data_IF_589851306944
#
_entry.id   IF_589851306944
#
_cell.length_a   1.000
_cell.length_b   1.000
_cell.length_c   1.000
_cell.angle_alpha   90.00
_cell.angle_beta   90.00
_cell.angle_gamma   90.00
#
_symmetry.space_group_name_H-M   'P 1'
#
loop_
_entity.id
_entity.type
_entity.pdbx_description
1 polymer ?
#
# COMPACT_ATOMS: atom_id res chain seq x y z
N UNK A 1 -13.34 5.08 -19.04
CA UNK A 1 -12.89 4.78 -17.94
C UNK A 1 -12.71 2.92 -17.78
N UNK A 2 -11.44 2.00 -17.74
CA UNK A 2 -11.58 1.08 -17.34
C UNK A 2 -12.27 0.72 -16.10
N UNK A 3 -12.81 -0.31 -16.05
CA UNK A 3 -13.83 -0.86 -15.18
C UNK A 3 -13.88 -2.33 -14.54
N UNK A 4 -12.48 -3.24 -15.21
CA UNK A 4 -12.07 -4.44 -14.93
C UNK A 4 -10.55 -4.30 -15.23
N UNK A 5 -9.97 -5.20 -14.75
CA UNK A 5 -8.28 -5.35 -15.00
C UNK A 5 -8.15 -6.23 -15.95
N UNK A 6 -9.10 -7.04 -16.24
CA UNK A 6 -9.24 -7.86 -17.62
C UNK A 6 -9.38 -6.78 -19.00
N UNK A 7 -10.15 -5.25 -18.84
CA UNK A 7 -9.98 -4.74 -20.11
C UNK A 7 -8.74 -3.79 -20.10
N UNK A 8 -7.74 -3.48 -19.06
CA UNK A 8 -6.02 -2.78 -18.77
C UNK A 8 -5.34 -3.90 -19.50
N UNK A 9 -5.62 -5.32 -19.35
CA UNK A 9 -4.75 -5.78 -19.62
C UNK A 9 -5.08 -6.64 -21.15
N UNK A 10 -6.08 -6.43 -21.85
CA UNK A 10 -6.07 -6.86 -23.30
C UNK A 10 -6.21 -5.31 -24.24
N UNK A 11 -6.34 -4.04 -23.62
CA UNK A 11 -6.28 -2.58 -24.27
C UNK A 11 -4.74 -2.57 -24.50
N UNK A 12 -4.17 -2.90 -23.28
CA UNK A 12 -2.40 -3.05 -23.36
C UNK A 12 -1.71 -4.07 -24.56
N UNK A 13 -2.12 -5.08 -24.55
CA UNK A 13 -2.36 -5.99 -25.47
C UNK A 13 -2.33 -6.03 -26.80
N UNK A 14 -3.41 -5.34 -27.17
CA UNK A 14 -4.26 -4.54 -28.53
C UNK A 14 -3.66 -3.59 -28.90
N UNK A 15 -3.01 -2.50 -28.15
CA UNK A 15 -1.97 -1.45 -28.23
C UNK A 15 -1.35 -1.30 -28.53
N UNK A 16 -0.54 -2.36 -27.70
CA UNK A 16 1.24 -2.64 -27.76
C UNK A 16 1.52 -1.72 -27.21
N UNK A 17 0.85 -1.00 -25.57
CA UNK A 17 1.25 -0.14 -25.02
C UNK A 17 1.14 -0.79 -23.60
N UNK A 18 2.15 -0.26 -22.90
CA UNK A 18 2.42 -0.30 -21.58
C UNK A 18 1.51 0.18 -20.69
N UNK A 19 1.06 0.13 -19.42
CA UNK A 19 -0.25 0.05 -18.60
C UNK A 19 -0.07 1.69 -18.27
N UNK A 20 1.48 2.08 -17.89
CA UNK A 20 1.23 3.16 -17.55
C UNK A 20 0.63 4.64 -18.42
N UNK A 21 1.13 3.90 -19.75
CA UNK A 21 0.33 4.44 -20.98
C UNK A 21 -1.18 5.15 -21.19
N UNK A 22 -1.56 3.45 -20.87
CA UNK A 22 -3.08 3.69 -20.63
C UNK A 22 -3.79 4.42 -19.04
N UNK A 23 -2.84 4.61 -18.29
CA UNK A 23 -3.46 5.28 -17.00
C UNK A 23 -3.35 6.81 -17.60
N UNK A 24 -2.24 7.88 -17.81
CA UNK A 24 -2.18 8.75 -18.12
C UNK A 24 -3.16 9.00 -19.34
N UNK A 25 -3.45 7.91 -20.43
CA UNK A 25 -4.27 8.62 -20.95
C UNK A 25 -5.78 8.48 -20.66
N UNK A 26 -5.97 7.66 -19.56
CA UNK A 26 -7.48 7.77 -18.72
C UNK A 26 -7.59 8.88 -18.20
N UNK A 27 -6.48 9.64 -17.93
CA UNK A 27 -6.51 10.48 -16.79
C UNK A 27 -6.46 11.75 -17.32
N UNK A 28 -6.00 11.97 -18.18
CA UNK A 28 -6.53 12.72 -19.62
C UNK A 28 -7.63 12.95 -20.11
N UNK A 29 -8.68 12.17 -20.44
CA UNK A 29 -9.55 11.62 -20.53
C UNK A 29 -10.67 12.25 -19.69
N UNK A 30 -10.34 11.97 -18.96
CA UNK A 30 -11.05 12.11 -17.53
C UNK A 30 -11.70 13.63 -17.04
N UNK A 31 -10.04 14.05 -17.24
CA UNK A 31 -9.63 15.28 -16.33
C UNK A 31 -9.89 16.34 -17.27
N UNK A 32 -9.71 16.14 -18.40
CA UNK A 32 -9.65 17.12 -19.39
C UNK A 32 -8.56 18.25 -19.47
N UNK A 33 -7.71 17.61 -18.46
CA UNK A 33 -6.27 18.70 -18.38
C UNK A 33 -4.95 17.96 -19.23
N UNK A 34 -3.77 18.98 -19.34
CA UNK A 34 -2.53 18.33 -20.02
C UNK A 34 -2.36 17.39 -19.95
N UNK A 35 -1.22 16.54 -20.42
CA UNK A 35 -0.16 15.69 -20.54
C UNK A 35 1.05 15.95 -19.23
N UNK A 36 1.21 17.40 -19.40
CA UNK A 36 2.43 18.12 -18.48
C UNK A 36 1.86 18.21 -17.32
N UNK A 37 0.73 18.52 -16.92
CA UNK A 37 -0.34 18.78 -15.85
C UNK A 37 -0.49 17.28 -14.97
N UNK A 38 -0.91 16.20 -15.88
CA UNK A 38 -1.00 14.98 -15.31
C UNK A 38 0.23 14.41 -14.58
N UNK A 39 1.34 14.84 -15.59
CA UNK A 39 2.44 14.62 -15.23
C UNK A 39 2.77 15.40 -14.13
N UNK A 40 3.15 16.23 -13.61
CA UNK A 40 3.27 16.91 -12.89
C UNK A 40 3.12 16.90 -11.66
N UNK A 41 1.58 16.35 -11.52
CA UNK A 41 0.71 16.17 -10.67
C UNK A 41 1.45 14.71 -10.01
N UNK A 42 1.41 13.82 -10.79
CA UNK A 42 2.66 12.45 -10.15
C UNK A 42 3.80 12.50 -9.70
N UNK A 43 4.82 13.55 -10.35
CA UNK A 43 6.06 13.59 -9.73
C UNK A 43 5.79 14.44 -8.24
N UNK A 44 4.66 15.28 -8.25
CA UNK A 44 4.16 16.00 -6.78
C UNK A 44 4.41 14.82 -5.78
N UNK A 45 3.43 13.65 -6.18
CA UNK A 45 3.38 12.58 -5.42
C UNK A 45 4.40 11.72 -5.09
N UNK A 46 5.66 11.61 -5.86
CA UNK A 46 6.72 11.21 -5.92
C UNK A 46 7.88 11.68 -5.02
N UNK A 47 7.46 12.89 -5.13
CA UNK A 47 8.52 13.55 -4.33
C UNK A 47 8.27 13.63 -2.69
N UNK A 48 6.46 13.77 -2.79
CA UNK A 48 6.38 13.67 -1.03
C UNK A 48 6.75 12.24 -0.63
N UNK A 49 6.33 10.83 -1.47
CA UNK A 49 6.83 9.74 -0.67
C UNK A 49 8.67 9.60 -0.27
N UNK A 50 8.96 10.23 -1.72
CA UNK A 50 10.44 10.01 -0.92
C UNK A 50 11.34 11.48 0.14
N UNK A 51 10.39 12.25 0.08
CA UNK A 51 10.44 13.14 1.16
C UNK A 51 9.89 12.50 2.69
N UNK A 52 8.99 11.80 2.24
CA UNK A 52 8.64 11.38 3.90
C UNK A 52 9.94 10.00 4.28
N UNK A 53 9.99 9.31 3.32
CA UNK A 53 11.06 8.18 3.28
C UNK A 53 12.32 9.03 4.21
N UNK A 54 13.04 9.74 3.95
CA UNK A 54 14.25 10.71 3.68
C UNK A 54 13.67 11.26 5.73
N UNK A 55 13.06 12.16 5.85
CA UNK A 55 12.59 12.25 7.12
C UNK A 55 12.20 11.23 8.20
N UNK A 56 11.79 10.17 7.64
CA UNK A 56 11.95 9.41 8.92
C UNK A 56 12.98 8.62 9.34
N UNK A 57 14.33 8.57 8.69
CA UNK A 57 15.52 7.96 8.66
C UNK A 57 16.65 9.49 9.19
N UNK A 58 16.35 10.78 9.03
CA UNK A 58 16.76 11.31 9.84
C UNK A 58 16.76 11.48 11.38
N UNK A 59 18.04 11.60 11.74
CA UNK A 59 18.36 11.83 13.44
C UNK A 59 17.98 10.85 13.42
N UNK A 60 16.65 10.88 15.01
CA UNK A 60 16.77 9.63 15.79
C UNK A 60 14.83 9.29 15.28
N UNK A 61 14.95 9.65 13.90
CA UNK A 61 13.58 9.36 13.16
C UNK A 61 12.22 10.53 13.66
N UNK A 62 11.01 10.02 13.28
CA UNK A 62 9.96 10.31 13.67
C UNK A 62 8.97 10.33 14.51
N UNK A 63 8.40 10.86 15.28
CA UNK A 63 7.54 10.54 16.80
C UNK A 63 6.38 10.69 16.66
N UNK A 64 5.49 9.96 16.59
CA UNK A 64 4.11 10.56 16.76
C UNK A 64 3.66 11.53 17.99
N UNK A 65 2.68 12.41 18.47
CA UNK A 65 2.19 13.07 19.65
C UNK A 65 1.89 11.81 20.44
N UNK A 66 1.13 10.98 20.23
CA UNK A 66 1.02 9.44 21.25
C UNK A 66 1.69 9.03 21.91
N UNK A 67 3.21 9.18 21.17
CA UNK A 67 4.62 8.23 21.76
C UNK A 67 4.58 6.83 21.60
N UNK A 68 3.30 6.39 20.99
CA UNK A 68 2.78 5.02 20.61
C UNK A 68 3.46 4.42 19.20
N UNK A 69 4.49 5.43 18.34
CA UNK A 69 4.84 5.05 17.37
C UNK A 69 6.30 6.33 16.63
N UNK A 70 7.10 5.36 16.29
CA UNK A 70 8.60 6.84 15.72
C UNK A 70 10.08 5.74 16.19
N UNK A 71 10.69 6.05 15.78
CA UNK A 71 11.92 5.59 15.01
C UNK A 71 12.48 4.03 15.18
N UNK A 72 11.14 3.74 14.84
CA UNK A 72 11.44 1.92 14.45
C UNK A 72 12.07 1.92 13.05
N UNK A 73 11.72 2.71 11.81
CA UNK A 73 12.68 3.03 10.33
C UNK A 73 14.16 3.22 10.98
N UNK A 74 14.42 4.00 11.81
CA UNK A 74 16.38 4.17 12.19
C UNK A 74 16.68 2.87 12.92
N UNK A 75 15.78 2.20 13.86
CA UNK A 75 16.08 0.43 14.08
C UNK A 75 16.27 -0.32 13.28
N UNK A 76 15.33 -0.30 11.81
CA UNK A 76 15.53 -1.16 10.88
C UNK A 76 16.92 -0.64 9.93
N UNK A 77 16.84 0.44 9.79
CA UNK A 77 18.46 0.80 9.04
C UNK A 77 19.64 0.68 10.15
N UNK A 78 19.58 0.70 10.95
CA UNK A 78 20.63 0.08 11.92
C UNK A 78 21.02 -1.30 11.86
N UNK A 79 19.63 -1.75 11.78
CA UNK A 79 19.45 -3.01 11.90
C UNK A 79 20.50 -4.04 10.10
N UNK A 80 19.88 -3.04 9.22
CA UNK A 80 20.06 -3.42 7.75
C UNK A 80 21.64 -3.30 7.63
N UNK A 81 21.98 -2.38 8.16
CA UNK A 81 23.61 -1.41 7.69
C UNK A 81 24.56 -2.42 8.66
N UNK A 82 24.22 -2.97 9.94
CA UNK A 82 25.13 -3.21 10.85
C UNK A 82 25.11 -4.88 11.00
N UNK A 83 23.79 -5.47 10.47
CA UNK A 83 23.88 -6.89 10.77
C UNK A 83 23.79 -7.71 9.64
N UNK A 84 23.75 -8.90 9.78
CA UNK A 84 23.14 -9.99 8.36
C UNK A 84 21.44 -10.25 8.70
N UNK A 85 20.67 -9.46 7.37
CA UNK A 85 19.46 -9.27 7.88
C UNK A 85 19.12 -11.08 6.95
N UNK A 86 18.00 -11.61 7.81
CA UNK A 86 17.55 -12.67 6.85
C UNK A 86 16.49 -12.99 5.81
N UNK A 87 15.82 -11.60 5.24
CA UNK A 87 14.91 -11.93 4.37
C UNK A 87 15.66 -10.85 2.81
N UNK A 88 16.92 -11.06 2.88
CA UNK A 88 17.85 -10.18 2.49
C UNK A 88 17.51 -8.52 2.59
N UNK A 89 18.71 -7.54 2.14
CA UNK A 89 19.08 -6.24 2.42
C UNK A 89 17.23 -5.76 1.68
N UNK A 90 17.35 -6.27 0.48
CA UNK A 90 15.96 -5.19 -0.42
C UNK A 90 14.96 -5.07 0.20
N UNK A 91 14.56 -6.16 0.93
CA UNK A 91 12.85 -6.36 1.36
C UNK A 91 13.43 -5.74 2.66
N UNK A 92 14.78 -5.87 3.69
CA UNK A 92 14.36 -4.99 4.71
C UNK A 92 14.42 -3.32 4.14
N UNK A 93 14.94 -3.02 3.18
CA UNK A 93 15.05 -2.06 2.79
C UNK A 93 13.47 -1.41 2.45
N UNK A 94 12.64 -2.22 1.38
CA UNK A 94 11.40 -2.29 1.54
C UNK A 94 10.49 -1.75 2.72
N UNK A 95 11.04 -2.97 3.90
CA UNK A 95 10.15 -2.64 5.10
C UNK A 95 10.65 -1.43 6.18
N UNK A 96 12.07 -1.08 5.79
CA UNK A 96 12.60 0.16 6.42
C UNK A 96 11.42 1.26 5.72
N UNK A 97 11.62 1.66 4.49
CA UNK A 97 10.78 3.18 3.95
C UNK A 97 9.35 2.82 4.06
N UNK A 98 8.35 1.35 4.05
CA UNK A 98 6.81 1.29 4.25
C UNK A 98 6.92 2.13 5.97
N UNK A 99 7.63 1.16 6.80
CA UNK A 99 7.69 1.80 8.56
C UNK A 99 7.81 3.72 8.50
N UNK A 100 8.97 3.47 7.65
CA UNK A 100 9.04 5.14 8.06
C UNK A 100 8.46 5.94 7.16
N UNK A 101 7.26 6.01 6.53
CA UNK A 101 6.16 6.66 5.53
C UNK A 101 4.88 6.56 6.81
N UNK A 102 5.17 5.79 7.02
CA UNK A 102 4.08 4.82 8.16
C UNK A 102 4.32 6.19 9.30
N UNK A 103 5.64 6.33 9.81
CA UNK A 103 5.64 7.18 11.09
C UNK A 103 5.65 8.26 10.72
N UNK A 104 6.05 9.11 9.30
CA UNK A 104 5.50 10.69 9.25
C UNK A 104 3.70 10.70 9.25
N UNK A 105 3.36 9.55 8.66
CA UNK A 105 1.62 9.80 9.14
C UNK A 105 1.51 9.68 10.37
N UNK A 106 1.97 8.69 11.22
CA UNK A 106 1.71 9.06 12.62
C UNK A 106 2.28 10.05 13.62
N UNK A 107 3.13 10.52 12.68
CA UNK A 107 3.34 11.92 13.02
C UNK A 107 2.74 13.32 12.73
N UNK A 108 1.97 13.30 11.93
CA UNK A 108 1.52 14.58 11.01
C UNK A 108 1.96 15.24 9.62
N UNK A 109 2.89 14.19 9.60
CA UNK A 109 3.60 14.58 8.35
C UNK A 109 2.86 14.38 7.13
N UNK A 110 3.31 15.10 5.95
CA UNK A 110 2.83 15.16 4.77
C UNK A 110 3.29 13.30 4.24
N UNK A 111 2.08 13.16 3.45
CA UNK A 111 2.29 11.90 2.96
C UNK A 111 1.48 11.61 1.73
N UNK A 112 1.64 10.72 0.85
CA UNK A 112 1.24 10.51 -0.10
C UNK A 112 0.18 9.17 -0.08
N UNK A 113 -1.30 9.42 -0.04
CA UNK A 113 -2.06 8.46 0.18
C UNK A 113 -2.51 7.27 -0.63
N UNK A 114 -1.78 6.16 -0.97
CA UNK A 114 -1.82 4.86 -1.89
C UNK A 114 -2.69 3.81 -1.47
N UNK A 115 -4.19 3.15 -1.31
CA UNK A 115 -4.78 4.12 -1.27
C UNK A 115 -5.57 5.19 -0.34
N UNK A 116 -4.95 4.62 0.83
CA UNK A 116 -5.50 5.93 1.99
C UNK A 116 -4.05 5.93 2.38
N UNK A 117 -4.18 7.19 3.69
CA UNK A 117 -3.30 7.69 4.86
C UNK A 117 -2.54 6.44 5.31
N UNK A 118 -3.21 5.34 5.92
CA UNK A 118 -2.87 4.24 6.72
C UNK A 118 -2.35 3.17 5.91
N UNK A 119 -2.89 3.37 4.53
CA UNK A 119 -1.67 2.11 3.69
C UNK A 119 -0.59 2.84 3.11
N UNK A 120 -0.49 4.44 3.16
CA UNK A 120 0.35 5.14 2.56
C UNK A 120 1.98 4.74 2.06
N UNK A 121 2.26 3.63 2.97
CA UNK A 121 4.16 3.11 3.05
C UNK A 121 4.32 2.11 2.00
N UNK A 122 3.30 1.18 2.14
CA UNK A 122 3.38 0.25 1.18
C UNK A 122 3.57 0.15 -0.13
N UNK A 123 3.33 1.52 -0.96
CA UNK A 123 3.66 1.68 -2.51
C UNK A 123 5.01 1.73 -2.34
N UNK A 124 5.43 3.22 -1.95
CA UNK A 124 6.69 3.69 -1.50
C UNK A 124 7.30 2.71 -1.29
N UNK A 125 7.30 2.22 -0.15
CA UNK A 125 8.41 1.05 0.56
C UNK A 125 8.57 -0.43 -1.03
N UNK A 126 7.51 -0.15 -2.13
CA UNK A 126 8.18 -1.47 -2.80
C UNK A 126 8.64 -0.17 -3.57
N UNK A 127 8.45 0.85 -4.04
CA UNK A 127 9.17 1.73 -5.45
C UNK A 127 10.76 1.69 -4.60
N UNK A 128 10.77 2.36 -3.48
CA UNK A 128 12.46 2.80 -3.09
C UNK A 128 13.32 1.18 -3.13
N UNK A 129 12.67 -0.02 -2.46
CA UNK A 129 13.54 -1.07 -2.48
C UNK A 129 13.72 -1.42 -3.78
N UNK A 130 13.18 -1.46 -4.93
CA UNK A 130 13.43 -1.89 -6.15
C UNK A 130 14.49 -0.93 -7.12
N UNK A 131 14.09 0.39 -6.98
CA UNK A 131 15.02 1.23 -7.84
C UNK A 131 16.09 0.93 -8.11
N UNK A 132 16.96 0.88 -7.33
CA UNK A 132 18.35 0.86 -7.60
C UNK A 132 18.88 -0.74 -8.42
N UNK A 133 18.27 -1.68 -7.60
CA UNK A 133 18.07 -3.05 -8.59
C UNK A 133 17.95 -3.18 -9.63
N UNK A 134 16.58 -2.63 -10.30
CA UNK A 134 16.28 -2.61 -11.60
C UNK A 134 16.84 -0.89 -12.33
N UNK A 135 17.35 -0.01 -11.91
CA UNK A 135 18.00 0.83 -12.19
C UNK A 135 17.06 1.96 -13.04
N UNK A 136 15.96 2.00 -12.33
CA UNK A 136 14.97 2.55 -12.60
C UNK A 136 15.25 4.25 -12.67
N UNK A 137 14.68 4.95 -13.82
CA UNK A 137 15.01 6.56 -13.43
C UNK A 137 13.74 6.90 -12.98
N UNK A 138 14.01 8.17 -12.71
CA UNK A 138 13.02 9.35 -12.58
C UNK A 138 11.62 9.17 -13.08
N UNK A 139 11.91 9.20 -14.47
CA UNK A 139 10.68 8.85 -15.08
C UNK A 139 10.16 7.29 -15.10
N UNK A 140 10.77 6.34 -15.34
CA UNK A 140 10.41 4.56 -14.80
C UNK A 140 9.56 4.62 -13.59
N UNK A 141 10.13 5.67 -12.39
CA UNK A 141 9.50 5.51 -10.90
C UNK A 141 7.93 6.63 -11.20
N UNK A 142 8.05 7.18 -12.06
CA UNK A 142 6.20 8.36 -12.36
C UNK A 142 5.62 7.38 -12.43
N UNK A 143 6.33 6.39 -14.03
CA UNK A 143 5.40 5.58 -14.77
C UNK A 143 5.10 3.93 -13.81
N UNK A 144 5.78 3.83 -12.72
CA UNK A 144 5.16 2.85 -11.49
C UNK A 144 3.99 3.52 -10.66
N UNK A 145 3.84 4.95 -10.48
CA UNK A 145 2.84 5.13 -9.81
C UNK A 145 1.52 5.17 -10.50
N UNK A 146 1.69 5.93 -12.14
CA UNK A 146 1.22 5.55 -12.97
C UNK A 146 0.28 4.46 -13.06
N UNK A 147 0.96 2.93 -13.30
CA UNK A 147 0.29 1.71 -13.36
C UNK A 147 -0.33 1.81 -11.81
N UNK A 148 0.36 1.39 -11.21
CA UNK A 148 0.02 1.43 -9.18
C UNK A 148 -1.32 2.14 -9.34
N UNK A 149 -1.66 3.27 -9.74
CA UNK A 149 -3.04 4.27 -9.77
C UNK A 149 -4.09 3.62 -10.65
N UNK A 150 -3.74 3.56 -11.80
CA UNK A 150 -4.70 2.83 -12.80
C UNK A 150 -5.34 1.05 -11.84
N UNK A 151 -4.52 0.34 -11.38
CA UNK A 151 -5.28 -0.48 -10.92
C UNK A 151 -6.27 -0.36 -9.57
N UNK A 152 -5.54 0.66 -9.00
CA UNK A 152 -6.16 1.13 -7.35
C UNK A 152 -7.35 1.42 -8.17
N UNK A 153 -7.60 2.57 -9.05
CA UNK A 153 -9.05 2.82 -9.57
C UNK A 153 -10.32 1.87 -9.94
N UNK A 154 -9.45 0.13 -10.23
CA UNK A 154 -10.58 -0.62 -10.67
C UNK A 154 -10.84 -1.21 -9.59
N UNK A 155 -10.16 -1.35 -8.06
CA UNK A 155 -10.80 -1.36 -6.82
C UNK A 155 -11.00 -0.72 -6.32
N UNK A 156 -11.09 0.99 -6.51
CA UNK A 156 -12.31 1.76 -5.74
C UNK A 156 -13.42 1.66 -6.32
N UNK A 157 -13.94 1.59 -7.85
CA UNK A 157 -15.18 1.16 -8.32
C UNK A 157 -15.82 0.48 -8.35
N UNK A 158 -15.07 -1.11 -8.00
CA UNK A 158 -16.01 -1.98 -7.69
C UNK A 158 -15.67 -2.57 -6.72
N UNK A 159 -15.14 -2.31 -5.87
CA UNK A 159 -15.05 -2.72 -3.85
C UNK A 159 -15.06 -1.74 -3.25
N UNK A 160 -14.10 -1.27 -2.22
CA UNK A 160 -14.10 -0.43 -1.55
C UNK A 160 -12.19 -0.06 -0.96
N UNK A 161 -12.19 0.92 -0.87
CA UNK A 161 -10.94 1.15 -0.67
C UNK A 161 -10.79 2.06 1.17
N UNK A 162 -11.46 1.61 1.88
CA UNK A 162 -11.65 1.68 3.73
C UNK A 162 -11.85 0.90 4.28
N UNK A 163 -11.20 0.91 5.23
CA UNK A 163 -10.80 0.43 6.87
C UNK A 163 -11.98 0.31 7.38
N UNK A 164 -13.03 1.06 7.47
CA UNK A 164 -14.20 1.28 7.83
C UNK A 164 -15.06 0.38 7.65
N UNK A 165 -15.06 -0.06 6.36
CA UNK A 165 -15.94 -0.99 5.69
C UNK A 165 -15.81 -2.16 5.95
N UNK A 166 -14.08 -2.50 4.88
CA UNK A 166 -14.06 -3.47 3.83
C UNK A 166 -12.62 -4.27 5.04
N UNK A 167 -12.54 -3.70 6.07
CA UNK A 167 -11.52 -4.46 6.53
C UNK A 167 -9.81 -3.85 5.96
N UNK A 168 -9.17 -4.06 6.86
CA UNK A 168 -7.38 -3.69 6.36
C UNK A 168 -6.95 -4.12 5.08
N UNK A 169 -7.85 -5.18 4.00
CA UNK A 169 -7.56 -6.10 3.08
C UNK A 169 -7.86 -4.85 1.89
N UNK A 170 -8.78 -3.49 2.54
CA UNK A 170 -9.13 -3.18 1.41
C UNK A 170 -8.10 -1.63 1.26
N UNK A 171 -7.34 -1.80 2.19
CA UNK A 171 -6.38 -0.27 2.10
C UNK A 171 -5.18 -0.98 2.07
N UNK A 172 -4.39 -1.45 3.01
CA UNK A 172 -3.20 -2.19 2.70
C UNK A 172 -3.19 -3.19 1.50
N UNK A 173 -3.78 -4.54 1.65
CA UNK A 173 -4.17 -5.10 1.11
C UNK A 173 -4.32 -4.85 -0.66
N UNK A 174 -4.98 -3.56 -0.61
CA UNK A 174 -5.15 -2.89 -1.97
C UNK A 174 -3.60 -2.61 -2.54
N UNK A 175 -3.13 -1.71 -1.57
CA UNK A 175 -1.81 -0.98 -1.71
C UNK A 175 -0.95 -1.77 -2.09
N UNK A 176 -1.02 -3.34 -1.27
CA UNK A 176 0.32 -3.91 -1.46
C UNK A 176 -0.56 -4.80 -3.15
N UNK A 177 -1.48 -5.26 -3.58
CA UNK A 177 -2.04 -5.60 -4.95
C UNK A 177 -1.01 -4.46 -6.03
N UNK A 178 -1.71 -2.88 -6.15
CA UNK A 178 -1.35 -1.82 -6.79
C UNK A 178 0.23 -1.97 -6.82
N UNK A 179 0.67 -2.06 -6.06
CA UNK A 179 2.63 -1.99 -5.90
C UNK A 179 3.14 -3.15 -6.65
N UNK A 180 2.26 -4.84 -6.06
CA UNK A 180 3.15 -5.89 -7.24
C UNK A 180 2.43 -5.58 -8.91
N UNK A 181 1.40 -4.97 -8.89
CA UNK A 181 1.11 -4.88 -10.77
C UNK A 181 2.34 -4.16 -10.97
N UNK A 182 2.57 -2.91 -10.24
CA UNK A 182 3.56 -1.95 -10.82
C UNK A 182 4.82 -2.53 -11.04
N UNK A 183 5.25 -3.45 -9.94
CA UNK A 183 6.58 -3.57 -9.94
C UNK A 183 6.90 -4.79 -10.77
N UNK A 184 5.90 -5.54 -11.30
CA UNK A 184 5.99 -6.27 -12.50
C UNK A 184 6.08 -6.09 -14.21
N UNK A 185 5.60 -4.90 -13.98
CA UNK A 185 5.91 -3.74 -15.30
C UNK A 185 7.23 -3.10 -15.30
N UNK A 186 7.07 -2.48 -13.98
CA UNK A 186 8.56 -1.77 -13.87
C UNK A 186 9.97 -2.77 -13.92
N UNK A 187 9.69 -3.84 -13.96
CA UNK A 187 11.04 -5.17 -14.04
C UNK A 187 10.59 -5.78 -15.72
N UNK A 188 9.52 -5.37 -15.91
CA UNK A 188 9.78 -5.59 -17.95
C UNK A 188 8.48 -6.53 -18.38
N UNK A 189 7.68 -6.82 -16.78
CA UNK A 189 6.76 -8.39 -17.02
C UNK A 189 5.81 -8.10 -17.96
N UNK A 190 4.78 -8.81 -18.72
CA UNK A 190 3.37 -8.34 -19.22
C UNK A 190 2.42 -8.00 -18.43
N UNK A 191 1.53 -6.91 -19.48
CA UNK A 191 0.70 -7.21 -18.52
C UNK A 191 -0.58 -7.88 -17.91
N UNK A 192 -0.59 -9.15 -18.82
CA UNK A 192 -1.01 -10.86 -17.93
C UNK A 192 -0.47 -10.61 -16.47
N UNK A 193 1.06 -10.83 -16.14
CA UNK A 193 1.89 -10.85 -15.26
C UNK A 193 1.80 -9.87 -14.08
N UNK A 194 1.29 -8.43 -14.93
CA UNK A 194 0.80 -7.86 -13.63
C UNK A 194 -0.11 -8.11 -12.80
N UNK A 195 -1.53 -8.01 -13.96
CA UNK A 195 -2.54 -8.81 -13.18
C UNK A 195 -2.37 -9.87 -12.48
N UNK A 196 -1.87 -10.97 -12.89
CA UNK A 196 -1.24 -12.11 -11.85
C UNK A 196 -0.85 -11.43 -10.44
N UNK A 197 0.55 -10.60 -10.61
CA UNK A 197 0.85 -10.10 -9.19
C UNK A 197 -0.37 -9.74 -8.32
N UNK A 198 -1.16 -8.75 -9.09
CA UNK A 198 -2.56 -8.14 -8.18
C UNK A 198 -3.37 -9.04 -7.97
N UNK A 199 -3.55 -10.02 -8.40
CA UNK A 199 -4.39 -11.35 -7.95
C UNK A 199 -3.81 -11.70 -6.64
N UNK A 200 -2.23 -11.89 -6.79
CA UNK A 200 -1.81 -12.95 -5.69
C UNK A 200 -1.50 -12.22 -4.15
N UNK A 201 -1.20 -10.75 -4.86
CA UNK A 201 -1.17 -10.22 -3.35
C UNK A 201 -2.29 -9.56 -2.72
N UNK A 202 -3.47 -9.54 -3.34
CA UNK A 202 -4.53 -9.34 -3.22
C UNK A 202 -5.26 -10.47 -2.01
N UNK A 203 -4.87 -11.64 -2.76
CA UNK A 203 -5.51 -12.69 -2.41
C UNK A 203 -4.79 -13.71 -0.59
N UNK A 204 -3.94 -13.05 -0.92
CA UNK A 204 -3.12 -13.22 0.42
C UNK A 204 -3.23 -12.31 1.84
N UNK A 205 -3.83 -11.29 1.40
CA UNK A 205 -4.56 -10.39 2.52
C UNK A 205 -6.21 -10.55 2.64
N UNK A 206 -6.95 -11.28 2.15
CA UNK A 206 -8.05 -11.24 1.85
C UNK A 206 -8.83 -11.17 3.37
N UNK A 207 -9.43 -10.82 3.93
CA UNK A 207 -9.74 -10.83 5.34
C UNK A 207 -9.52 -10.73 6.74
N UNK A 208 -8.00 -9.32 6.05
CA UNK A 208 -7.75 -8.79 6.72
C UNK A 208 -8.28 -7.74 7.66
N UNK A 209 -9.11 -7.92 9.22
CA UNK A 209 -9.56 -7.23 9.75
C UNK A 209 -9.06 -5.40 10.26
N UNK A 210 -9.74 -4.39 10.16
CA UNK A 210 -8.75 -3.61 10.30
C UNK A 210 -9.53 -2.68 12.28
N UNK A 211 -8.54 -3.70 12.80
CA UNK A 211 -9.56 -3.17 14.59
C UNK A 211 -7.92 -1.76 15.35
N UNK A 212 -7.69 -0.85 14.72
CA UNK A 212 -7.11 -0.19 15.11
C UNK A 212 -6.57 0.51 16.67
N UNK A 213 -5.59 0.32 17.51
CA UNK A 213 -5.95 0.73 18.88
C UNK A 213 -5.89 2.23 19.11
N UNK A 214 -6.57 2.26 19.90
CA UNK A 214 -7.27 3.76 20.44
C UNK A 214 -7.83 4.55 18.71
N UNK A 215 -8.03 3.60 17.80
CA UNK A 215 -8.99 4.01 16.66
C UNK A 215 -7.62 4.90 15.76
N UNK A 216 -6.83 4.91 16.22
CA UNK A 216 -5.46 5.80 15.65
C UNK A 216 -4.81 4.55 14.68
N UNK A 217 -4.15 5.34 13.55
CA UNK A 217 -3.45 5.08 12.86
C UNK A 217 -2.15 4.56 12.67
N UNK A 218 -1.95 3.95 14.03
CA UNK A 218 -0.67 3.52 14.30
C UNK A 218 -0.09 2.27 14.71
N UNK A 219 -1.00 1.98 15.50
CA UNK A 219 -1.08 0.03 15.76
C UNK A 219 -2.19 -0.86 15.79
N UNK A 220 -2.53 -1.21 14.33
CA UNK A 220 -1.09 -2.09 13.85
C UNK A 220 -0.84 -1.45 12.57
N UNK A 221 -1.10 -0.46 12.29
CA UNK A 221 -1.21 0.19 10.65
C UNK A 221 0.03 -0.01 10.18
N UNK A 222 1.45 0.66 11.29
CA UNK A 222 2.65 1.22 11.16
C UNK A 222 3.36 -0.01 10.13
N UNK A 223 3.40 -1.35 10.90
CA UNK A 223 3.56 -3.05 10.86
C UNK A 223 3.02 -3.18 9.75
N UNK A 224 1.61 -3.02 9.60
CA UNK A 224 0.97 -3.46 8.57
C UNK A 224 1.38 -3.73 6.79
N UNK A 225 2.07 -1.85 6.60
CA UNK A 225 2.64 -1.73 5.59
C UNK A 225 3.92 -2.41 5.07
N UNK A 226 4.56 -2.47 6.37
CA UNK A 226 5.63 -3.49 6.07
C UNK A 226 5.65 -4.77 5.40
N UNK A 227 4.29 -5.77 6.14
CA UNK A 227 3.72 -6.70 5.45
C UNK A 227 3.32 -6.55 4.18
N UNK A 228 2.61 -5.47 3.82
CA UNK A 228 2.51 -5.01 2.32
C UNK A 228 3.20 -5.02 1.17
N UNK A 229 4.17 -4.40 1.52
CA UNK A 229 5.58 -4.42 0.73
C UNK A 229 5.74 -5.91 0.64
N UNK A 230 6.68 -6.45 2.09
CA UNK A 230 7.10 -7.77 1.66
C UNK A 230 6.04 -8.72 1.04
N UNK A 231 4.43 -8.72 0.84
CA UNK A 231 3.65 -9.44 0.33
C UNK A 231 3.73 -8.99 -1.48
N UNK A 232 3.33 -7.70 -1.65
CA UNK A 232 3.66 -7.45 -2.97
C UNK A 232 5.36 -7.61 -3.42
N UNK A 233 6.15 -7.48 -3.28
CA UNK A 233 7.43 -8.48 -3.95
C UNK A 233 7.17 -9.19 -4.03
N UNK A 234 6.84 -10.23 -3.02
CA UNK A 234 7.16 -11.33 -2.84
C UNK A 234 5.77 -12.17 -4.19
N UNK A 235 4.72 -11.66 -4.22
CA UNK A 235 3.83 -11.39 -5.32
C UNK A 235 4.18 -11.35 -7.01
N UNK A 236 4.77 -9.77 -6.57
CA UNK A 236 5.51 -9.82 -7.99
C UNK A 236 6.72 -10.82 -8.92
N UNK A 237 7.28 -11.13 -7.85
CA UNK A 237 8.47 -12.12 -7.98
C UNK A 237 7.76 -13.48 -8.78
N UNK A 238 6.51 -13.92 -7.64
CA UNK A 238 5.64 -15.14 -8.25
C UNK A 238 5.21 -14.96 -9.73
N UNK A 239 4.54 -13.92 -10.14
CA UNK A 239 3.67 -13.52 -11.10
C UNK A 239 4.87 -13.69 -12.34
N UNK A 240 6.30 -13.00 -12.30
CA UNK A 240 7.58 -12.89 -13.19
C UNK A 240 8.31 -13.98 -13.53
N UNK A 241 8.25 -15.13 -12.53
CA UNK A 241 8.49 -16.44 -12.45
C UNK A 241 7.90 -17.25 -13.30
N UNK A 242 6.40 -16.82 -14.00
CA UNK A 242 5.54 -17.80 -14.67
C UNK A 242 3.96 -18.70 -14.13
N UNK A 243 3.98 -17.82 -12.79
CA UNK A 243 3.11 -18.80 -12.27
C UNK A 243 1.65 -17.99 -12.05
N UNK A 244 0.86 -18.47 -12.70
CA UNK A 244 -0.52 -18.07 -13.01
C UNK A 244 -1.35 -18.41 -11.70
N UNK A 245 -2.52 -17.68 -11.90
CA UNK A 245 -3.80 -17.87 -10.71
C UNK A 245 -4.85 -18.12 -11.79
N UNK A 246 -5.65 -19.15 -10.85
CA UNK A 246 -6.42 -19.84 -11.21
C UNK A 246 -7.86 -19.22 -11.49
N UNK A 247 -7.88 -18.26 -9.98
CA UNK A 247 -8.98 -17.02 -9.71
C UNK A 247 -8.35 -15.46 -10.38
N UNK A 248 -8.86 -15.22 -11.67
CA UNK A 248 -8.37 -14.11 -12.06
C UNK A 248 -8.47 -12.35 -10.90
N UNK A 249 -7.79 -11.69 -11.67
CA UNK A 249 -7.94 -10.55 -10.70
C UNK A 249 -9.18 -9.84 -10.23
N UNK A 250 -10.47 -9.66 -11.19
CA UNK A 250 -11.35 -9.30 -11.25
C UNK A 250 -12.47 -9.99 -10.09
N UNK A 251 -12.34 -11.26 -10.12
CA UNK A 251 -13.13 -12.18 -9.10
C UNK A 251 -12.25 -12.17 -7.98
N UNK A 252 -10.95 -11.36 -7.73
CA UNK A 252 -10.31 -11.30 -6.07
C UNK A 252 -10.95 -10.18 -5.81
N UNK A 253 -10.91 -9.12 -6.26
CA UNK A 253 -11.62 -7.68 -6.02
C UNK A 253 -12.95 -8.06 -5.56
N UNK A 254 -13.51 -8.68 -6.39
CA UNK A 254 -15.29 -9.20 -5.90
C UNK A 254 -15.06 -10.12 -4.51
N UNK A 255 -14.30 -10.99 -4.63
CA UNK A 255 -14.31 -11.45 -3.05
C UNK A 255 -13.98 -10.68 -2.35
N UNK A 256 -13.01 -10.02 -2.08
CA UNK A 256 -12.87 -8.86 -1.60
C UNK A 256 -13.89 -7.76 -0.98
N UNK A 257 -14.68 -7.33 -1.59
CA UNK A 257 -15.71 -6.80 -1.62
C UNK A 257 -17.12 -7.39 -0.74
N UNK A 258 -17.49 -8.84 -0.98
CA UNK A 258 -18.35 -9.52 -0.30
C UNK A 258 -17.28 -9.88 1.21
N UNK A 259 -16.29 -9.94 1.32
CA UNK A 259 -15.47 -10.44 2.36
C UNK A 259 -15.85 -8.96 3.43
N UNK A 260 -15.36 -8.08 2.95
CA UNK A 260 -15.69 -6.78 3.50
C UNK A 260 -16.94 -6.59 4.15
N UNK A 261 -17.97 -6.79 3.18
CA UNK A 261 -19.65 -6.81 3.53
C UNK A 261 -20.01 -7.71 4.68
N UNK A 262 -19.48 -8.70 4.80
CA UNK A 262 -19.91 -10.07 6.06
C UNK A 262 -19.12 -9.72 7.11
N UNK A 263 -18.02 -8.87 7.11
CA UNK A 263 -16.86 -8.55 7.92
C UNK A 263 -18.18 -8.45 9.54
N UNK A 264 -17.77 -8.64 10.45
CA UNK A 264 -18.75 -8.12 11.56
C UNK A 264 -18.46 -6.61 11.91
N UNK A 265 -18.76 -5.66 12.51
CA UNK A 265 -18.56 -4.75 13.13
C UNK A 265 -17.53 -4.59 13.85
N UNK A 266 -17.52 -5.46 14.71
CA UNK A 266 -16.32 -5.40 15.97
C UNK A 266 -15.20 -5.66 15.30
N UNK A 267 -14.86 -6.03 14.09
CA UNK A 267 -13.60 -6.62 13.20
C UNK A 267 -13.43 -5.43 12.46
N UNK A 268 -14.24 -4.78 12.37
CA UNK A 268 -14.07 -3.54 11.50
C UNK A 268 -13.46 -2.07 12.31
N UNK A 269 -13.61 -0.69 11.92
CA UNK A 269 -12.25 0.03 12.50
C UNK A 269 -12.82 0.63 14.15
N UNK A 270 -13.96 0.08 14.72
CA UNK A 270 -14.81 -0.16 15.61
C UNK A 270 -13.68 -0.19 16.82
N UNK A 271 -13.13 -0.88 16.85
CA UNK A 271 -12.09 -1.21 17.95
C UNK A 271 -12.52 -2.09 19.32
N UNK A 272 -13.48 -3.10 18.96
CA UNK A 272 -14.25 -4.14 19.76
C UNK A 272 -14.03 -5.38 19.76
N UNK A 273 -13.27 -5.95 18.90
CA UNK A 273 -13.29 -7.32 18.74
C UNK A 273 -11.36 -7.75 18.79
N UNK A 274 -10.78 -7.08 18.19
CA UNK A 274 -9.51 -7.45 17.35
C UNK A 274 -8.80 -6.58 18.61
N UNK A 275 -7.31 -6.67 18.07
CA UNK A 275 -5.88 -5.90 19.27
C UNK A 275 -6.49 -4.53 19.73
N UNK A 276 -7.08 -3.95 19.34
CA UNK A 276 -7.85 -2.86 20.36
C UNK A 276 -8.67 -3.08 21.54
N UNK A 277 -9.18 -4.09 21.64
CA UNK A 277 -9.80 -5.12 22.32
C UNK A 277 -8.96 -5.98 23.60
N UNK A 278 -8.10 -5.90 23.30
CA UNK A 278 -7.04 -6.39 24.10
C UNK A 278 -7.00 -5.54 25.41
N UNK A 279 -6.52 -6.27 26.74
CA UNK A 279 -6.19 -5.19 28.25
C UNK A 279 -5.02 -4.05 27.85
N UNK A 280 -4.29 -4.61 26.78
CA UNK A 280 -3.11 -3.61 26.60
C UNK A 280 -3.83 -2.71 25.68
N UNK A 281 -4.30 -2.84 24.57
CA UNK A 281 -5.59 -1.46 23.65
C UNK A 281 -6.20 -0.40 24.35
N UNK A 282 -6.98 -1.58 25.47
CA UNK A 282 -7.71 -0.40 26.05
C UNK A 282 -7.00 0.74 27.34
N UNK A 283 -6.22 -0.37 27.64
CA UNK A 283 -5.49 0.45 28.67
C UNK A 283 -4.60 1.57 27.64
N UNK A 284 -3.94 1.68 26.88
CA UNK A 284 -3.55 2.63 26.20
C UNK A 284 -4.91 3.51 25.72
N UNK A 285 -5.98 3.37 24.71
CA UNK A 285 -6.98 4.15 24.59
C UNK A 285 -7.74 5.09 25.78
N UNK A 286 -7.64 4.48 26.90
CA UNK A 286 -8.06 5.23 28.37
C UNK A 286 -6.72 6.37 28.65
N UNK A 287 -5.53 6.14 28.43
CA UNK A 287 -4.65 6.98 28.77
C UNK A 287 -4.50 8.00 27.76
N UNK A 288 -4.98 7.94 26.43
CA UNK A 288 -4.75 8.77 25.63
C UNK A 288 -6.46 9.87 25.66
N UNK A 289 -7.65 9.05 25.93
CA UNK A 289 -8.75 9.87 25.77
C UNK A 289 -9.61 9.91 26.95
N UNK A 290 -9.00 9.28 28.47
CA UNK A 290 -9.26 9.19 29.59
C UNK A 290 -10.40 8.09 29.83
N UNK A 291 -10.42 7.44 30.97
CA UNK A 291 -11.95 6.96 31.25
C UNK A 291 -13.04 6.99 30.91
N UNK A 292 -14.02 6.74 29.74
CA UNK A 292 -15.33 7.17 29.62
C UNK A 292 -15.86 6.42 30.65
N UNK A 293 -16.19 6.54 31.85
CA UNK A 293 -17.10 5.93 32.58
C UNK A 293 -18.20 5.69 31.74
N UNK A 294 -18.38 3.97 31.06
CA UNK A 294 -19.42 3.34 30.45
C UNK A 294 -20.45 2.96 31.31
N UNK A 295 -21.30 4.17 31.94
CA UNK A 295 -22.09 3.92 32.78
C UNK A 295 -23.66 4.22 32.09
N UNK A 296 -24.19 3.28 31.96
CA UNK A 296 -25.53 2.73 30.97
C UNK A 296 -25.33 1.88 29.71
#
# INVERSE_FOLDING_TARGET
MYMAIKEIVDAANKSQKQIYELAIEQEIKQTKISYEEVWSKMERNLATMQHAINKSIEGDGVFSPTGLTGGDAVKIKNYRENRKTLSGDLMVLGIQSAIGVNEVNAALGAICATPTAGASGTTPGVLFSIKDTLQLSHEDMIHFLFTSALFGTIVANNACISGAYGGCQAEVGSASAMAAAAAVEAAGGTPQQSSEAFSIALQNLLGLVCDPVAGLVEIPCVKRNAIGTANALAAADIALAGVNNLINADEVIEAMYRVGRQMPRELRETGLGGIAATPTGIAIKNKIFGEKQLNQ
#
